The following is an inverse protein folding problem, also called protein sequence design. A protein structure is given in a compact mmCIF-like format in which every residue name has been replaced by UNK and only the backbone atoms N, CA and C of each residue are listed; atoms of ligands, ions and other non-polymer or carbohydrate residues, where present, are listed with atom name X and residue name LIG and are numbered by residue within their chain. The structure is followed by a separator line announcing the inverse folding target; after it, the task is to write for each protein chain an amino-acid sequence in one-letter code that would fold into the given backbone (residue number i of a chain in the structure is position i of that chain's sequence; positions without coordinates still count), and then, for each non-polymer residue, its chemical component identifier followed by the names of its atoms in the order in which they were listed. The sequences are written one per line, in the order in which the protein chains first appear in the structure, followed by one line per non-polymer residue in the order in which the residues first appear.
data_IF_329574310339
#
_entry.id   IF_329574310339
#
_cell.length_a   1.000
_cell.length_b   1.000
_cell.length_c   1.000
_cell.angle_alpha   90.00
_cell.angle_beta   90.00
_cell.angle_gamma   90.00
#
_symmetry.space_group_name_H-M   'P 1'
#
loop_
_entity.id
_entity.type
_entity.pdbx_description
1 polymer ?
#
# COMPACT_ATOMS: atom_id res chain seq x y z
N UNK A 1 48.24 10.53 -18.86
CA UNK A 1 46.71 10.24 -19.44
C UNK A 1 45.94 10.86 -18.33
N UNK A 2 45.35 11.77 -19.12
CA UNK A 2 44.28 12.59 -17.71
C UNK A 2 43.38 11.01 -18.10
N UNK A 3 42.57 10.91 -16.33
CA UNK A 3 41.66 10.34 -15.83
C UNK A 3 40.59 10.45 -16.13
N UNK A 4 40.03 9.88 -17.61
CA UNK A 4 38.49 10.23 -17.83
C UNK A 4 37.88 9.72 -16.63
N UNK A 5 36.89 10.37 -16.00
CA UNK A 5 36.07 10.38 -14.80
C UNK A 5 34.56 10.00 -15.55
N UNK A 6 34.14 9.00 -15.50
CA UNK A 6 32.57 8.92 -16.01
C UNK A 6 32.29 9.75 -15.15
N UNK A 7 31.52 10.97 -15.91
CA UNK A 7 29.96 11.39 -14.89
C UNK A 7 29.06 10.40 -15.25
N UNK A 8 28.23 10.33 -13.95
CA UNK A 8 26.88 9.55 -14.11
C UNK A 8 25.88 10.76 -14.19
N UNK A 9 25.43 10.88 -15.20
CA UNK A 9 23.99 11.28 -15.57
C UNK A 9 23.22 11.31 -14.14
N UNK A 10 22.80 11.96 -12.99
CA UNK A 10 21.98 11.50 -11.73
C UNK A 10 20.64 11.39 -12.12
N UNK A 11 20.25 12.40 -12.87
CA UNK A 11 18.89 12.49 -13.10
C UNK A 11 18.36 11.40 -14.37
N UNK A 12 19.06 10.72 -14.99
CA UNK A 12 18.94 9.68 -15.70
C UNK A 12 18.91 8.63 -14.41
N UNK A 13 20.08 8.71 -13.90
CA UNK A 13 20.29 7.01 -12.99
C UNK A 13 19.11 6.72 -12.48
N UNK A 14 18.44 7.98 -11.44
CA UNK A 14 17.24 8.11 -10.82
C UNK A 14 16.25 7.38 -11.55
N UNK A 15 15.76 8.55 -12.65
CA UNK A 15 14.99 7.94 -13.36
C UNK A 15 15.07 6.00 -13.88
N UNK A 16 15.90 5.85 -14.29
CA UNK A 16 16.32 4.55 -14.60
C UNK A 16 16.06 3.51 -13.86
N UNK A 17 16.11 4.01 -12.38
CA UNK A 17 16.34 2.79 -11.11
C UNK A 17 15.09 3.21 -10.80
N UNK A 18 14.13 4.09 -10.89
CA UNK A 18 12.87 4.27 -10.78
C UNK A 18 12.11 2.73 -10.96
N UNK A 19 12.33 3.03 -12.45
CA UNK A 19 11.06 2.34 -13.36
C UNK A 19 11.73 0.93 -13.10
N UNK A 20 13.29 0.60 -12.91
CA UNK A 20 13.72 -0.87 -12.71
C UNK A 20 12.92 -1.01 -11.77
N UNK A 21 13.13 -0.65 -10.45
CA UNK A 21 12.25 -0.76 -9.09
C UNK A 21 10.79 -1.30 -9.69
N UNK A 22 9.79 -0.31 -10.23
CA UNK A 22 8.38 -0.20 -9.86
C UNK A 22 8.12 -1.67 -10.95
N UNK A 23 8.89 -1.99 -12.36
CA UNK A 23 8.88 -3.09 -12.99
C UNK A 23 9.02 -4.57 -12.65
N UNK A 24 9.78 -4.41 -11.62
CA UNK A 24 10.74 -5.74 -10.85
C UNK A 24 9.12 -6.08 -9.61
N UNK A 25 8.74 -4.70 -8.31
CA UNK A 25 7.78 -4.90 -8.08
C UNK A 25 6.84 -5.51 -8.69
N UNK A 26 6.32 -5.34 -9.57
CA UNK A 26 5.42 -5.62 -10.39
C UNK A 26 4.99 -6.87 -11.14
N UNK A 27 6.32 -7.33 -11.44
CA UNK A 27 6.72 -8.32 -11.39
C UNK A 27 6.50 -9.37 -10.50
N UNK A 28 7.25 -9.36 -9.22
CA UNK A 28 7.42 -9.68 -8.47
C UNK A 28 5.67 -10.34 -7.76
N UNK A 29 4.78 -9.01 -7.53
CA UNK A 29 3.61 -9.51 -6.93
C UNK A 29 2.71 -10.29 -7.73
N UNK A 30 2.91 -10.41 -9.41
CA UNK A 30 2.15 -10.73 -10.09
C UNK A 30 2.57 -12.31 -10.17
N UNK A 31 3.97 -12.43 -9.98
CA UNK A 31 4.41 -13.70 -9.77
C UNK A 31 4.20 -14.43 -8.62
N UNK A 32 3.80 -13.73 -7.92
CA UNK A 32 3.15 -14.59 -5.81
C UNK A 32 1.82 -14.55 -6.18
N UNK A 33 0.84 -13.94 -6.80
CA UNK A 33 -0.34 -14.19 -7.42
C UNK A 33 -0.70 -15.10 -8.15
N UNK A 34 0.32 -15.42 -9.17
CA UNK A 34 0.00 -16.48 -9.68
C UNK A 34 0.66 -17.81 -9.18
N UNK A 35 1.75 -17.85 -8.26
CA UNK A 35 1.62 -19.15 -7.49
C UNK A 35 0.80 -19.30 -6.13
N UNK A 36 0.40 -18.30 -5.63
CA UNK A 36 -1.22 -18.51 -5.01
C UNK A 36 -1.67 -19.26 -5.57
N UNK A 37 -2.35 -18.98 -7.07
CA UNK A 37 -3.19 -19.91 -7.81
C UNK A 37 -3.07 -21.54 -7.70
N UNK A 38 -1.77 -21.11 -8.05
CA UNK A 38 -0.93 -22.49 -8.09
C UNK A 38 -1.57 -23.54 -7.51
N UNK A 39 -1.11 -22.74 -5.85
CA UNK A 39 -1.12 -23.76 -4.43
C UNK A 39 -2.55 -24.01 -4.16
N UNK A 40 -3.63 -22.83 -4.43
CA UNK A 40 -4.91 -23.33 -4.64
C UNK A 40 -5.79 -24.20 -5.29
N UNK A 41 -5.07 -24.43 -7.09
CA UNK A 41 -5.33 -25.41 -7.57
C UNK A 41 -4.85 -26.68 -7.55
N UNK A 42 -4.10 -26.81 -6.99
CA UNK A 42 -3.15 -27.87 -6.70
C UNK A 42 -2.41 -28.75 -8.06
N UNK A 43 -2.00 -27.46 -9.06
CA UNK A 43 -1.31 -27.87 -10.19
C UNK A 43 -0.86 -26.74 -10.95
N UNK A 44 0.31 -26.99 -11.39
CA UNK A 44 0.77 -25.29 -12.10
C UNK A 44 -0.25 -25.78 -13.24
N UNK A 45 0.08 -24.33 -14.05
CA UNK A 45 -0.40 -23.52 -15.10
C UNK A 45 -0.01 -24.57 -16.40
N UNK A 46 -1.36 -25.40 -16.76
CA UNK A 46 -1.74 -26.62 -17.79
C UNK A 46 -0.91 -27.57 -17.49
N UNK A 47 -0.32 -27.89 -16.46
CA UNK A 47 -0.26 -29.35 -16.06
C UNK A 47 -1.24 -30.28 -15.88
N UNK A 48 -0.95 -31.76 -16.11
CA UNK A 48 -1.69 -32.42 -15.84
C UNK A 48 -2.12 -33.27 -14.45
N UNK A 49 -2.42 -32.54 -13.53
CA UNK A 49 -2.23 -33.27 -12.37
C UNK A 49 -3.49 -34.08 -11.23
N UNK A 50 -3.65 -35.24 -11.29
CA UNK A 50 -5.08 -36.00 -10.78
C UNK A 50 -5.35 -35.38 -8.99
N UNK A 51 -4.49 -34.46 -8.38
CA UNK A 51 -5.21 -33.52 -7.17
C UNK A 51 -5.90 -32.18 -7.51
N UNK A 52 -5.90 -32.06 -8.85
CA UNK A 52 -6.70 -30.23 -9.45
C UNK A 52 -7.47 -30.51 -8.80
N UNK A 53 -7.77 -29.12 -7.77
CA UNK A 53 -9.00 -28.89 -7.19
C UNK A 53 -9.88 -27.54 -7.85
N UNK A 54 -8.75 -26.78 -9.03
CA UNK A 54 -9.82 -25.87 -9.25
C UNK A 54 -9.07 -25.66 -10.73
N UNK A 55 -9.91 -24.75 -12.06
CA UNK A 55 -9.15 -24.63 -12.95
C UNK A 55 -9.39 -22.76 -13.61
N UNK A 56 -7.91 -22.62 -13.84
CA UNK A 56 -7.94 -21.24 -14.28
C UNK A 56 -8.26 -20.95 -15.59
N UNK A 57 -8.94 -19.84 -15.35
CA UNK A 57 -10.03 -18.64 -16.07
C UNK A 57 -9.76 -17.34 -16.49
N UNK A 58 -8.33 -17.92 -16.33
CA UNK A 58 -7.38 -16.30 -16.74
C UNK A 58 -7.54 -15.45 -15.64
N UNK A 59 -7.61 -14.00 -16.14
CA UNK A 59 -6.96 -12.99 -15.29
C UNK A 59 -7.86 -11.60 -15.65
N UNK A 60 -8.34 -10.92 -14.40
CA UNK A 60 -8.55 -9.53 -14.43
C UNK A 60 -7.35 -8.53 -14.08
N UNK A 61 -7.40 -7.37 -14.34
CA UNK A 61 -6.74 -6.31 -14.16
C UNK A 61 -7.35 -5.82 -12.93
N UNK A 62 -6.15 -5.17 -11.96
CA UNK A 62 -6.56 -4.15 -11.29
C UNK A 62 -5.12 -3.09 -10.76
N UNK A 63 -5.22 -1.78 -10.34
CA UNK A 63 -4.36 -1.24 -9.97
C UNK A 63 -4.15 -1.47 -8.43
N UNK A 64 -2.70 -1.31 -7.85
CA UNK A 64 -2.43 -1.43 -6.61
C UNK A 64 -1.49 -0.21 -6.32
N UNK A 65 -1.61 0.86 -5.55
CA UNK A 65 -0.66 1.87 -4.79
C UNK A 65 0.27 1.26 -4.01
N UNK A 66 1.53 1.03 -4.44
CA UNK A 66 2.40 0.71 -3.88
C UNK A 66 3.37 1.92 -3.31
N UNK A 67 4.94 1.58 -2.41
CA UNK A 67 5.59 2.59 -1.97
C UNK A 67 6.54 3.51 -3.52
N UNK A 68 6.59 2.07 -4.16
CA UNK A 68 7.31 1.87 -5.83
C UNK A 68 6.29 2.76 -6.67
N UNK A 69 5.40 3.02 -6.57
CA UNK A 69 4.61 3.08 -7.34
C UNK A 69 3.11 2.99 -8.19
N UNK A 70 2.45 3.56 -9.12
CA UNK A 70 1.03 2.61 -9.67
C UNK A 70 1.51 0.82 -9.82
N UNK A 71 1.24 0.14 -9.27
CA UNK A 71 1.79 -1.48 -9.81
C UNK A 71 0.68 -1.85 -11.01
N UNK A 72 0.32 -2.40 -11.85
CA UNK A 72 -0.88 -3.45 -12.65
C UNK A 72 -0.79 -4.70 -12.01
N UNK A 73 -1.40 -5.19 -11.83
CA UNK A 73 -1.80 -6.71 -11.01
C UNK A 73 -2.71 -7.48 -12.15
N UNK A 74 -2.40 -8.62 -12.51
CA UNK A 74 -3.14 -9.69 -13.13
C UNK A 74 -3.30 -10.71 -11.79
N UNK A 75 -5.03 -10.67 -11.33
CA UNK A 75 -4.98 -11.31 -10.77
C UNK A 75 -6.22 -12.32 -11.23
N UNK A 76 -5.41 -13.68 -10.70
CA UNK A 76 -6.02 -14.80 -11.29
C UNK A 76 -7.41 -15.41 -10.77
N UNK A 77 -8.07 -15.75 -12.43
CA UNK A 77 -9.54 -15.96 -12.10
C UNK A 77 -9.78 -17.99 -12.13
N UNK A 78 -9.90 -18.31 -11.19
CA UNK A 78 -10.59 -19.81 -10.61
C UNK A 78 -11.76 -20.02 -11.12
N UNK A 79 -11.92 -21.05 -11.77
CA UNK A 79 -13.29 -21.71 -11.71
C UNK A 79 -13.37 -23.23 -10.78
N UNK A 80 -13.92 -23.07 -9.87
CA UNK A 80 -14.33 -24.23 -8.81
C UNK A 80 -13.44 -23.92 -7.75
N UNK A 81 -13.01 -22.77 -7.08
CA UNK A 81 -12.68 -22.21 -6.13
C UNK A 81 -12.67 -20.72 -6.30
N UNK A 82 -12.85 -20.20 -5.23
CA UNK A 82 -12.67 -18.54 -4.85
C UNK A 82 -10.95 -18.24 -4.48
N UNK A 83 -10.82 -17.55 -5.36
CA UNK A 83 -9.33 -16.66 -5.46
C UNK A 83 -9.06 -15.65 -4.25
N UNK A 84 -8.33 -15.80 -3.20
CA UNK A 84 -8.26 -15.11 -2.00
C UNK A 84 -6.55 -15.30 -1.92
N UNK A 85 -6.04 -14.14 -2.31
CA UNK A 85 -4.95 -13.42 -1.65
C UNK A 85 -4.37 -13.42 -0.58
N UNK A 86 -3.40 -13.77 0.23
CA UNK A 86 -2.83 -13.54 1.40
C UNK A 86 -1.90 -12.41 1.24
N UNK A 87 -0.84 -12.42 -0.51
CA UNK A 87 -0.40 -11.09 -1.04
C UNK A 87 -0.90 -10.07 -0.95
N UNK A 88 -2.15 -9.79 -1.11
CA UNK A 88 -2.94 -8.97 -1.84
C UNK A 88 -4.55 -9.05 -1.48
N UNK A 89 -4.71 -8.02 -0.01
CA UNK A 89 -6.43 -8.11 0.62
C UNK A 89 -7.30 -7.79 -1.13
N UNK A 90 -8.34 -8.25 -0.89
CA UNK A 90 -9.11 -8.08 -2.00
C UNK A 90 -9.82 -6.94 -1.59
N UNK A 91 -9.99 -5.66 -3.09
CA UNK A 91 -10.91 -4.92 -2.92
C UNK A 91 -9.64 -3.08 -2.26
N UNK A 92 -8.34 -3.79 -1.77
CA UNK A 92 -7.18 -3.16 -0.90
C UNK A 92 -6.66 -2.57 -2.64
N UNK A 93 -6.60 -0.51 -2.43
CA UNK A 93 -6.31 -0.23 -3.83
C UNK A 93 -4.76 0.18 -3.37
N UNK A 94 -4.92 0.95 -1.84
CA UNK A 94 -2.99 1.02 -1.14
C UNK A 94 -2.85 0.34 -0.46
N UNK A 95 -1.20 -0.16 -0.66
CA UNK A 95 -0.46 -0.60 0.41
C UNK A 95 -0.67 0.15 1.82
N UNK A 96 -0.19 -0.34 2.80
CA UNK A 96 -0.52 -0.03 3.98
C UNK A 96 0.67 1.16 4.48
N UNK A 97 1.59 0.75 3.87
CA UNK A 97 2.50 2.11 4.06
C UNK A 97 2.48 2.95 3.19
N UNK A 98 1.30 3.22 2.49
CA UNK A 98 1.31 4.47 1.90
C UNK A 98 0.21 5.12 2.29
N UNK A 99 -0.74 4.17 2.95
CA UNK A 99 -1.92 4.85 4.02
C UNK A 99 -1.21 5.40 5.41
N UNK A 100 -0.56 4.93 5.52
CA UNK A 100 0.63 5.09 7.58
C UNK A 100 1.00 6.37 6.69
N UNK A 101 1.50 6.83 5.56
CA UNK A 101 2.46 8.01 5.51
C UNK A 101 1.47 9.05 5.27
N UNK A 102 0.25 8.91 4.67
CA UNK A 102 -0.46 9.86 4.21
C UNK A 102 -1.28 10.36 5.67
N UNK A 103 -1.73 9.28 6.63
CA UNK A 103 -2.07 9.68 7.92
C UNK A 103 -0.83 10.29 8.57
N UNK A 104 0.33 10.46 8.75
CA UNK A 104 1.67 11.00 9.10
C UNK A 104 1.21 12.22 9.25
N UNK A 105 1.16 12.90 7.55
CA UNK A 105 1.13 13.90 6.90
C UNK A 105 0.10 14.75 7.07
N UNK A 106 -0.77 14.34 7.61
CA UNK A 106 -1.99 15.05 8.26
C UNK A 106 -1.53 14.88 10.04
N UNK A 107 -1.19 13.83 10.35
CA UNK A 107 -0.96 14.57 12.38
C UNK A 107 0.53 15.69 11.93
N UNK A 108 1.15 15.52 11.52
CA UNK A 108 2.06 16.56 10.84
C UNK A 108 1.44 17.92 10.83
N UNK A 109 0.24 18.30 10.75
CA UNK A 109 -0.44 19.43 9.88
C UNK A 109 -0.82 19.46 8.82
N UNK A 110 -0.24 18.74 8.07
CA UNK A 110 -0.79 19.07 6.28
C UNK A 110 -2.34 18.66 6.56
N UNK A 111 -2.78 19.85 5.53
CA UNK A 111 -4.21 19.86 5.65
C UNK A 111 -4.57 18.88 4.65
N UNK A 112 -5.91 18.30 4.95
CA UNK A 112 -6.66 16.70 3.95
C UNK A 112 -6.79 17.16 2.76
N UNK A 113 -6.58 18.59 2.13
CA UNK A 113 -6.44 18.68 1.12
C UNK A 113 -5.14 19.06 0.17
N UNK A 114 -4.20 19.40 0.70
CA UNK A 114 -2.93 18.98 0.67
C UNK A 114 -2.15 17.81 0.47
N UNK A 115 -2.82 17.25 1.42
CA UNK A 115 -2.13 15.60 1.39
C UNK A 115 -3.04 14.85 0.01
N UNK A 116 -4.28 15.10 -0.09
CA UNK A 116 -4.63 14.88 -1.69
C UNK A 116 -3.86 15.23 -2.91
N UNK A 117 -3.25 16.70 -2.82
CA UNK A 117 -2.23 16.74 -3.81
C UNK A 117 -1.07 16.32 -3.77
N UNK A 118 -0.66 16.38 -2.65
CA UNK A 118 0.74 15.49 -2.17
C UNK A 118 0.60 14.09 -2.41
N UNK A 119 -0.46 13.07 -2.16
CA UNK A 119 -0.83 11.80 -2.70
C UNK A 119 -0.66 11.54 -4.39
N UNK A 120 -1.25 12.58 -5.51
CA UNK A 120 -1.22 12.74 -6.48
C UNK A 120 -0.48 12.75 -7.37
N UNK A 121 0.87 13.96 -6.84
CA UNK A 121 1.70 14.67 -7.01
C UNK A 121 3.28 12.76 -6.94
N UNK A 122 2.82 12.38 -6.06
CA UNK A 122 3.95 11.02 -5.73
C UNK A 122 3.57 9.77 -6.05
N UNK A 123 2.15 9.46 -6.38
CA UNK A 123 1.78 8.30 -6.35
C UNK A 123 0.86 8.26 -7.92
N UNK A 124 0.46 9.45 -8.51
CA UNK A 124 -0.56 9.48 -9.31
C UNK A 124 -1.98 8.95 -9.12
N UNK A 125 -2.00 8.52 -7.67
CA UNK A 125 -3.47 9.08 -7.54
C UNK A 125 -3.74 9.80 -6.41
N UNK A 126 -4.86 10.13 -6.59
CA UNK A 126 -5.98 11.49 -5.59
C UNK A 126 -6.17 9.94 -3.96
N UNK A 127 -5.74 10.54 -3.14
CA UNK A 127 -6.40 9.74 -1.69
C UNK A 127 -7.78 11.00 -1.56
N UNK A 128 -9.15 10.68 -1.84
CA UNK A 128 -10.13 11.50 -1.30
C UNK A 128 -9.83 11.85 0.25
N UNK A 129 -10.56 12.99 0.75
CA UNK A 129 -10.31 13.20 1.99
C UNK A 129 -10.95 12.68 2.85
N UNK A 130 -12.18 12.48 2.23
CA UNK A 130 -13.14 11.45 2.63
C UNK A 130 -12.60 9.75 3.69
N UNK A 131 -11.77 9.60 2.61
CA UNK A 131 -11.52 8.20 2.44
C UNK A 131 -9.98 8.09 3.56
N UNK A 132 -9.64 9.33 3.89
CA UNK A 132 -8.78 9.82 4.81
C UNK A 132 -8.88 10.00 6.04
N UNK A 133 -10.26 11.02 6.43
CA UNK A 133 -10.96 11.00 7.73
C UNK A 133 -11.85 9.66 7.70
N UNK A 134 -12.05 8.51 6.88
CA UNK A 134 -12.45 7.20 7.43
C UNK A 134 -11.68 6.75 8.15
N UNK A 135 -10.15 6.67 7.72
CA UNK A 135 -9.51 5.91 8.50
C UNK A 135 -8.77 6.66 9.95
N UNK A 136 -9.39 7.56 9.76
CA UNK A 136 -8.15 8.79 11.08
C UNK A 136 -9.56 8.57 12.19
N UNK A 137 -10.50 8.03 11.45
CA UNK A 137 -12.40 7.66 12.71
C UNK A 137 -11.41 6.94 13.62
N UNK A 138 -10.84 5.70 13.33
CA UNK A 138 -10.52 5.15 14.70
C UNK A 138 -9.13 5.35 15.58
N UNK A 139 -8.72 6.82 15.29
CA UNK A 139 -7.40 7.56 15.62
C UNK A 139 -8.51 8.29 16.78
N UNK A 140 -9.52 8.97 16.00
CA UNK A 140 -10.46 10.31 16.94
C UNK A 140 -10.83 9.28 17.91
N UNK A 141 -11.60 7.65 18.24
CA UNK A 141 -12.03 7.37 19.49
C UNK A 141 -10.80 6.85 20.10
N UNK A 142 -9.58 6.78 19.93
CA UNK A 142 -8.86 6.48 20.82
C UNK A 142 -8.23 8.52 21.73
N UNK A 143 -8.55 9.06 20.58
CA UNK A 143 -8.12 10.16 21.24
C UNK A 143 -9.62 10.58 22.03
N UNK A 144 -10.76 10.49 21.78
CA UNK A 144 -11.28 10.75 22.44
C UNK A 144 -11.26 10.04 24.12
N UNK A 145 -11.29 8.82 24.00
CA UNK A 145 -10.98 7.95 25.04
C UNK A 145 -9.58 8.56 26.18
N UNK A 146 -8.64 9.00 25.40
CA UNK A 146 -7.72 9.43 26.00
C UNK A 146 -8.19 11.04 26.97
N UNK A 147 -8.39 11.77 26.50
CA UNK A 147 -9.03 13.00 26.81
C UNK A 147 -10.19 12.97 27.81
N UNK A 148 -11.00 11.84 28.08
CA UNK A 148 -12.08 11.41 28.72
C UNK A 148 -11.95 10.33 29.94
N UNK A 149 -10.20 9.84 29.73
CA UNK A 149 -9.51 9.36 30.96
C UNK A 149 -9.85 9.83 31.91
N UNK A 150 -10.65 8.76 33.47
CA UNK A 150 -10.32 9.02 34.68
C UNK A 150 -8.95 9.67 34.90
N UNK A 151 -8.74 10.69 35.86
CA UNK A 151 -7.42 11.07 36.45
C UNK A 151 -7.54 10.71 37.99
N UNK A 152 -8.20 10.00 38.20
CA UNK A 152 -8.56 9.60 39.73
C UNK A 152 -7.59 8.62 40.23
N UNK A 153 -6.56 8.56 39.36
CA UNK A 153 -5.60 7.12 40.10
C UNK A 153 -4.47 7.85 40.63
N UNK A 154 -4.67 9.54 40.76
CA UNK A 154 -3.30 9.83 41.43
C UNK A 154 -3.67 11.32 41.81
N UNK A 155 -2.76 11.69 43.11
CA UNK A 155 -3.21 13.27 43.24
C UNK A 155 -1.91 14.20 42.82
N UNK A 156 -3.09 14.98 41.85
CA UNK A 156 -1.89 15.91 41.22
C UNK A 156 -2.27 17.43 42.16
N UNK A 157 -0.79 17.47 42.85
CA UNK A 157 -0.37 18.81 43.60
C UNK A 157 -0.53 19.78 42.72
N UNK A 158 -0.11 20.19 41.78
CA UNK A 158 -0.14 21.75 40.20
C UNK A 158 -0.87 21.16 39.36
N UNK A 159 -1.45 22.00 38.74
CA UNK A 159 -1.87 22.00 37.19
C UNK A 159 -1.24 23.10 36.72
N UNK A 160 -0.82 23.07 35.49
CA UNK A 160 -0.49 23.98 34.34
C UNK A 160 -1.78 23.95 33.43
N UNK A 161 -1.92 25.27 33.30
CA UNK A 161 -2.66 25.77 32.18
C UNK A 161 -1.99 26.85 30.80
N UNK A 162 -2.03 26.21 29.70
CA UNK A 162 -1.52 27.31 28.84
C UNK A 162 -2.75 27.67 27.43
N UNK A 163 -2.63 28.89 27.10
CA UNK A 163 -3.31 29.31 25.79
C UNK A 163 -2.85 29.28 24.83
N UNK A 164 -3.03 28.50 23.40
CA UNK A 164 -2.59 28.79 22.13
C UNK A 164 -3.36 29.94 21.36
#
# INVERSE_FOLDING_TARGET
MPNQILQVDENMLETKLDRLVSEKVEQLLNAMLDAEADEITGAARYERSGERRAYRAGHYERNLTVKAGTMTLKVPKLKGALFESAVIERYRRREESVEEALIDMYLAGVSTRQVDDISRLLWGERMPSQTLSDKLKKVYEDIDRWRNRPLTDRSYPYLFVDGV
#
